data_IF_857504082680
#
_entry.id   IF_857504082680
#
_cell.length_a   1.000
_cell.length_b   1.000
_cell.length_c   1.000
_cell.angle_alpha   90.00
_cell.angle_beta   90.00
_cell.angle_gamma   90.00
#
_symmetry.space_group_name_H-M   'P 1'
#
loop_
_entity.id
_entity.type
_entity.pdbx_description
1 polymer ?
#
# COMPACT_ATOMS: atom_id res chain seq x y z
N UNK A 1 99.80 41.57 -9.87
CA UNK A 1 99.47 40.52 -9.26
C UNK A 1 97.94 40.93 -8.90
N UNK A 2 97.50 41.59 -7.85
CA UNK A 2 96.29 42.18 -8.08
C UNK A 2 94.72 42.48 -8.73
N UNK A 3 95.65 43.44 -9.66
CA UNK A 3 94.33 43.93 -10.94
C UNK A 3 93.46 42.84 -11.69
N UNK A 4 94.49 41.56 -11.48
CA UNK A 4 94.40 40.54 -12.55
C UNK A 4 93.36 39.71 -11.77
N UNK A 5 93.36 39.37 -10.33
CA UNK A 5 92.63 38.84 -9.52
C UNK A 5 91.20 39.32 -9.27
N UNK A 6 91.49 40.60 -9.45
CA UNK A 6 89.99 41.63 -9.14
C UNK A 6 89.00 41.27 -10.25
N UNK A 7 89.39 41.25 -12.00
CA UNK A 7 88.91 41.00 -12.98
C UNK A 7 88.58 39.55 -12.61
N UNK A 8 88.86 38.32 -12.10
CA UNK A 8 88.77 37.36 -12.05
C UNK A 8 87.63 37.22 -11.53
N UNK A 9 87.71 38.11 -10.39
CA UNK A 9 86.24 37.75 -9.25
C UNK A 9 85.15 38.33 -9.93
N UNK A 10 85.07 39.72 -10.32
CA UNK A 10 84.23 40.18 -11.20
C UNK A 10 83.82 39.80 -12.24
N UNK A 11 84.09 38.60 -12.84
CA UNK A 11 83.47 38.18 -13.96
C UNK A 11 83.06 36.66 -13.07
N UNK A 12 83.51 36.14 -12.27
CA UNK A 12 82.57 35.33 -11.49
C UNK A 12 81.17 35.70 -10.73
N UNK A 13 81.93 36.85 -10.18
CA UNK A 13 80.13 37.56 -9.87
C UNK A 13 79.07 37.92 -10.98
N UNK A 14 79.22 37.77 -12.28
CA UNK A 14 78.49 38.56 -13.55
C UNK A 14 77.96 36.86 -13.43
N UNK A 15 78.66 36.21 -13.59
CA UNK A 15 77.79 34.66 -14.28
C UNK A 15 77.31 34.11 -12.86
N UNK A 16 77.92 34.22 -11.54
CA UNK A 16 76.47 34.06 -10.76
C UNK A 16 75.39 34.94 -10.49
N UNK A 17 75.81 36.23 -10.97
CA UNK A 17 74.00 37.24 -11.39
C UNK A 17 73.44 36.48 -12.39
N UNK A 18 73.93 36.44 -13.21
CA UNK A 18 73.23 35.70 -14.58
C UNK A 18 71.99 34.15 -13.92
N UNK A 19 72.99 33.44 -13.20
CA UNK A 19 72.48 32.21 -12.87
C UNK A 19 71.29 32.13 -11.85
N UNK A 20 71.35 32.80 -11.14
CA UNK A 20 70.44 33.80 -10.16
C UNK A 20 69.41 34.03 -11.05
N UNK A 21 69.47 35.16 -11.90
CA UNK A 21 68.66 35.70 -13.21
C UNK A 21 67.44 34.68 -13.76
N UNK A 22 68.06 33.42 -14.40
CA UNK A 22 68.03 32.42 -14.63
C UNK A 22 66.74 31.42 -13.59
N UNK A 23 67.35 31.14 -12.44
CA UNK A 23 67.22 30.43 -11.23
C UNK A 23 65.65 31.14 -10.93
N UNK A 24 65.78 32.70 -10.52
CA UNK A 24 64.51 33.16 -10.55
C UNK A 24 63.24 33.48 -11.39
N UNK A 25 63.78 33.40 -12.30
CA UNK A 25 62.45 33.32 -13.69
C UNK A 25 61.84 32.00 -13.81
N UNK A 26 62.56 30.67 -13.70
CA UNK A 26 62.24 29.42 -13.43
C UNK A 26 60.87 29.32 -11.89
N UNK A 27 61.77 29.89 -11.16
CA UNK A 27 60.48 29.57 -9.69
C UNK A 27 59.45 30.69 -10.17
N UNK A 28 59.55 31.53 -10.38
CA UNK A 28 58.51 32.55 -11.02
C UNK A 28 57.68 31.57 -12.02
N UNK A 29 57.82 30.36 -12.91
CA UNK A 29 57.12 29.88 -14.20
C UNK A 29 56.51 28.81 -13.41
N UNK A 30 57.02 28.23 -12.16
CA UNK A 30 56.69 27.09 -11.70
C UNK A 30 55.96 27.56 -10.62
N UNK A 31 55.97 28.80 -9.58
CA UNK A 31 54.64 29.33 -9.07
C UNK A 31 53.32 29.78 -10.17
N UNK A 32 53.46 30.24 -11.35
CA UNK A 32 52.19 30.10 -12.21
C UNK A 32 51.70 29.12 -12.22
N UNK A 33 52.67 27.93 -12.45
CA UNK A 33 51.90 26.61 -12.91
C UNK A 33 51.48 26.01 -11.52
N UNK A 34 51.71 26.10 -10.20
CA UNK A 34 51.04 25.54 -9.26
C UNK A 34 50.05 26.83 -9.08
N UNK A 35 50.17 28.01 -9.30
CA UNK A 35 48.66 28.64 -9.35
C UNK A 35 47.51 28.44 -10.04
N UNK A 36 48.28 27.77 -11.01
CA UNK A 36 47.03 27.39 -12.36
C UNK A 36 46.70 26.14 -11.77
N UNK A 37 47.29 25.16 -11.44
CA UNK A 37 46.76 23.82 -10.86
C UNK A 37 46.05 23.90 -9.48
N UNK A 38 45.96 25.05 -8.70
CA UNK A 38 45.41 25.25 -7.63
C UNK A 38 43.93 25.93 -7.59
N UNK A 39 43.74 26.75 -8.82
CA UNK A 39 42.84 27.37 -9.27
C UNK A 39 41.64 25.91 -9.95
N UNK A 40 42.54 25.25 -10.60
CA UNK A 40 41.65 24.01 -11.29
C UNK A 40 41.00 23.20 -10.47
N UNK A 41 42.51 22.66 -9.12
CA UNK A 41 41.46 22.13 -8.02
C UNK A 41 40.47 22.28 -7.33
N UNK A 42 40.38 24.06 -7.11
CA UNK A 42 39.85 24.52 -6.14
C UNK A 42 38.17 24.82 -7.10
N UNK A 43 37.91 24.62 -8.26
CA UNK A 43 36.99 24.36 -9.12
C UNK A 43 36.49 23.64 -8.93
N UNK A 44 37.33 22.40 -9.39
CA UNK A 44 36.72 20.97 -8.91
C UNK A 44 36.36 20.41 -7.56
N UNK A 45 36.96 21.12 -6.52
CA UNK A 45 36.22 20.90 -5.24
C UNK A 45 34.70 21.63 -5.23
N UNK A 46 34.69 22.23 -5.86
CA UNK A 46 32.91 22.89 -5.40
C UNK A 46 32.14 22.96 -6.36
N UNK A 47 32.80 21.45 -7.56
CA UNK A 47 31.94 20.98 -8.43
C UNK A 47 31.15 19.79 -7.34
N UNK A 48 32.10 18.78 -7.03
CA UNK A 48 31.97 17.73 -5.65
C UNK A 48 31.30 18.22 -4.90
N UNK A 49 31.18 19.55 -4.05
CA UNK A 49 30.59 20.18 -3.28
C UNK A 49 29.12 20.30 -3.88
N UNK A 50 29.10 20.79 -4.71
CA UNK A 50 27.72 21.03 -5.30
C UNK A 50 26.88 19.76 -5.38
N UNK A 51 27.59 18.55 -6.12
CA UNK A 51 27.49 17.37 -6.02
C UNK A 51 26.89 16.54 -4.74
N UNK A 52 27.70 16.98 -4.12
CA UNK A 52 27.46 16.29 -2.53
C UNK A 52 26.47 16.65 -2.00
N UNK A 53 25.70 18.39 -1.99
CA UNK A 53 24.65 18.83 -1.63
C UNK A 53 23.50 18.19 -2.38
N UNK A 54 23.32 18.14 -3.74
CA UNK A 54 22.49 17.79 -3.99
C UNK A 54 21.99 16.30 -4.27
N UNK A 55 22.53 15.13 -3.69
CA UNK A 55 22.56 13.56 -3.50
C UNK A 55 22.24 13.44 -1.96
N UNK A 56 22.87 14.56 -1.17
CA UNK A 56 21.87 14.69 0.52
C UNK A 56 20.67 15.33 0.42
N UNK A 57 20.28 16.07 -0.55
CA UNK A 57 18.99 16.15 -0.76
C UNK A 57 17.88 15.18 -1.11
N UNK A 58 18.97 14.33 -2.37
CA UNK A 58 17.84 13.21 -2.74
C UNK A 58 17.71 12.41 -1.91
N UNK A 59 18.94 12.04 -0.80
CA UNK A 59 18.71 10.90 0.36
C UNK A 59 17.66 11.48 1.11
N UNK A 60 17.82 12.40 1.75
CA UNK A 60 16.74 12.86 2.39
C UNK A 60 15.25 12.38 1.54
N UNK A 61 14.90 13.06 0.70
CA UNK A 61 13.42 12.94 0.11
C UNK A 61 13.51 11.19 0.15
N UNK A 62 14.50 10.21 -0.26
CA UNK A 62 13.99 9.00 -0.40
C UNK A 62 13.62 8.57 0.64
N UNK A 63 14.59 8.84 1.81
CA UNK A 63 14.14 8.49 3.22
C UNK A 63 12.77 8.66 3.83
N UNK A 64 12.33 9.58 3.37
CA UNK A 64 10.96 10.55 3.43
C UNK A 64 9.64 9.55 3.26
N UNK A 65 9.83 9.36 1.72
CA UNK A 65 9.70 8.64 0.87
C UNK A 65 9.29 6.90 1.08
N UNK A 66 10.04 6.56 1.69
CA UNK A 66 10.77 5.29 2.36
C UNK A 66 9.26 4.92 3.92
N UNK A 67 9.31 6.31 4.63
CA UNK A 67 8.63 6.45 6.06
C UNK A 67 7.46 6.67 5.51
N UNK A 68 7.01 6.84 4.60
CA UNK A 68 5.43 7.16 4.02
C UNK A 68 4.88 5.95 3.68
N UNK A 69 5.44 5.19 3.00
CA UNK A 69 5.44 3.62 2.33
C UNK A 69 5.31 2.59 3.63
N UNK A 70 6.26 2.79 4.27
CA UNK A 70 5.92 1.66 5.91
C UNK A 70 4.60 2.13 6.59
N UNK A 71 4.41 3.92 6.58
CA UNK A 71 3.01 4.08 7.01
C UNK A 71 1.92 3.68 6.82
N UNK A 72 2.15 3.89 5.74
CA UNK A 72 0.45 3.47 4.23
C UNK A 72 0.75 1.52 4.58
N UNK A 73 1.91 0.48 4.41
CA UNK A 73 1.84 -0.85 4.83
C UNK A 73 1.36 -0.75 6.16
N UNK A 74 1.84 -0.25 7.12
CA UNK A 74 1.03 -0.48 8.57
C UNK A 74 -0.31 -0.22 8.96
N UNK A 75 -1.18 0.78 7.79
CA UNK A 75 -2.27 0.92 7.97
C UNK A 75 -3.10 0.26 7.17
N UNK A 76 -2.55 -0.35 5.76
CA UNK A 76 -2.95 -1.64 5.67
C UNK A 76 -3.24 -3.01 6.14
N UNK A 77 -1.65 -3.22 6.49
CA UNK A 77 -2.07 -4.45 7.56
C UNK A 77 -3.00 -3.84 8.98
N UNK A 78 -3.27 -3.05 9.43
CA UNK A 78 -4.21 -2.99 10.14
C UNK A 78 -5.80 -3.26 10.02
N UNK A 79 -5.93 -2.78 8.53
CA UNK A 79 -6.90 -3.00 7.99
C UNK A 79 -7.03 -4.50 7.66
N UNK A 80 -6.36 -4.90 7.29
CA UNK A 80 -6.47 -6.12 6.36
C UNK A 80 -6.85 -7.40 7.82
N UNK A 81 -6.12 -6.96 9.30
CA UNK A 81 -6.07 -7.80 10.30
C UNK A 81 -8.06 -7.39 11.00
N UNK A 82 -8.18 -6.38 10.16
CA UNK A 82 -9.51 -5.90 11.21
C UNK A 82 -10.77 -6.55 9.74
N UNK A 83 -10.69 -6.50 8.59
CA UNK A 83 -11.43 -7.49 7.48
C UNK A 83 -11.28 -9.11 7.74
N UNK A 84 -9.77 -9.78 8.22
CA UNK A 84 -9.74 -11.17 8.47
C UNK A 84 -10.37 -11.40 9.68
N UNK A 85 -10.60 -10.58 10.30
CA UNK A 85 -11.36 -11.04 11.36
C UNK A 85 -12.84 -11.35 11.73
N UNK A 86 -13.54 -10.57 10.17
CA UNK A 86 -14.93 -10.35 10.11
C UNK A 86 -15.31 -10.83 8.58
N UNK A 87 -14.85 -12.24 8.06
CA UNK A 87 -15.11 -12.36 7.01
C UNK A 87 -16.36 -11.94 5.71
N UNK A 88 -17.08 -11.63 6.53
CA UNK A 88 -19.08 -11.58 6.30
C UNK A 88 -19.53 -10.66 6.87
N UNK A 89 -19.05 -9.27 6.98
CA UNK A 89 -19.80 -8.35 7.33
C UNK A 89 -19.45 -7.19 6.52
N UNK A 90 -20.91 -7.58 5.64
CA UNK A 90 -21.67 -6.73 4.65
C UNK A 90 -22.49 -5.62 5.41
N UNK A 91 -21.40 -4.64 5.73
CA UNK A 91 -21.59 -3.36 6.40
C UNK A 91 -23.17 -2.45 5.82
N UNK A 92 -24.10 -2.87 5.88
CA UNK A 92 -25.33 -2.23 5.14
C UNK A 92 -25.44 -0.35 5.84
N UNK A 93 -24.88 0.95 5.58
CA UNK A 93 -24.47 2.20 5.67
C UNK A 93 -25.88 3.13 4.82
N UNK A 94 -27.09 3.25 5.13
CA UNK A 94 -27.57 3.90 4.59
C UNK A 94 -28.08 5.52 5.35
N UNK A 95 -27.64 6.29 4.92
CA UNK A 95 -27.30 7.68 5.89
C UNK A 95 -26.39 8.05 6.88
N UNK A 96 -25.22 7.37 6.48
CA UNK A 96 -24.08 7.38 7.77
C UNK A 96 -23.88 6.58 8.78
N UNK A 97 -25.03 5.96 8.74
CA UNK A 97 -25.34 4.53 10.11
C UNK A 97 -24.97 3.21 9.44
N UNK A 98 -23.70 2.70 9.93
CA UNK A 98 -23.77 1.54 9.69
C UNK A 98 -24.06 0.54 10.59
N UNK A 99 -24.72 -0.57 10.16
CA UNK A 99 -25.32 -1.65 10.55
C UNK A 99 -25.07 -3.13 9.85
N UNK A 100 -25.08 -3.93 10.60
CA UNK A 100 -24.69 -5.74 10.07
C UNK A 100 -25.98 -6.06 9.33
N UNK A 101 -26.95 -5.92 9.78
CA UNK A 101 -28.29 -6.19 8.88
C UNK A 101 -28.61 -5.46 8.28
N UNK A 102 -29.50 -5.67 6.99
CA UNK A 102 -30.35 -4.39 6.10
C UNK A 102 -31.75 -3.85 7.56
N UNK A 103 -32.13 -2.59 7.55
CA UNK A 103 -33.26 -2.48 8.51
C UNK A 103 -34.78 -3.69 8.18
N UNK A 104 -35.17 -4.27 9.19
CA UNK A 104 -35.81 -5.73 9.46
C UNK A 104 -35.56 -6.92 9.06
N UNK A 105 -34.24 -6.76 8.76
CA UNK A 105 -33.47 -8.39 8.95
C UNK A 105 -32.84 -8.58 10.35
N UNK A 106 -33.09 -9.72 10.54
CA UNK A 106 -32.14 -10.84 11.47
C UNK A 106 -31.01 -11.15 11.50
N UNK A 107 -30.41 -10.87 12.28
CA UNK A 107 -28.79 -11.72 12.29
C UNK A 107 -28.79 -12.86 12.67
N UNK A 108 -28.22 -13.39 12.73
CA UNK A 108 -27.32 -14.86 12.92
C UNK A 108 -26.61 -15.32 12.43
N UNK A 109 -25.15 -15.53 13.06
CA UNK A 109 -24.12 -15.83 13.36
C UNK A 109 -23.16 -14.72 12.10
N UNK A 110 -23.10 -15.38 10.85
CA UNK A 110 -22.45 -14.27 9.65
C UNK A 110 -23.18 -14.17 8.39
N UNK A 111 -24.99 -14.19 8.48
CA UNK A 111 -25.84 -14.11 7.63
C UNK A 111 -27.43 -13.32 8.43
N UNK A 112 -27.37 -12.56 7.46
CA UNK A 112 -28.71 -11.52 7.90
C UNK A 112 -30.07 -12.56 7.15
N UNK A 113 -31.09 -12.56 7.90
CA UNK A 113 -32.47 -13.54 7.18
C UNK A 113 -33.58 -12.52 7.84
N UNK A 114 -34.51 -12.69 6.04
CA UNK A 114 -35.58 -11.64 6.54
C UNK A 114 -37.08 -13.39 6.27
N UNK A 115 -37.61 -12.83 7.11
CA UNK A 115 -38.69 -13.89 7.52
C UNK A 115 -40.07 -12.87 6.52
N UNK A 116 -40.58 -13.46 5.65
CA UNK A 116 -41.62 -13.00 4.63
C UNK A 116 -42.98 -13.02 5.28
N UNK A 117 -43.46 -12.48 6.14
CA UNK A 117 -44.80 -12.10 7.25
C UNK A 117 -45.77 -11.43 6.54
N UNK A 118 -45.86 -10.89 5.22
CA UNK A 118 -46.64 -9.98 4.60
C UNK A 118 -48.00 -11.11 4.14
N UNK A 119 -49.22 -10.48 3.93
CA UNK A 119 -50.29 -10.89 4.07
C UNK A 119 -50.62 -11.77 2.69
N UNK A 120 -49.69 -11.80 1.65
CA UNK A 120 -49.59 -12.20 0.56
C UNK A 120 -49.12 -13.59 0.52
N UNK A 121 -49.48 -14.82 0.27
CA UNK A 121 -48.45 -15.99 -0.42
C UNK A 121 -47.76 -15.63 -1.57
N UNK A 122 -46.70 -16.04 -1.83
CA UNK A 122 -45.68 -15.83 -3.12
C UNK A 122 -46.09 -17.58 -3.25
N UNK A 123 -45.83 -17.89 -4.70
CA UNK A 123 -45.24 -19.38 -5.22
C UNK A 123 -43.97 -19.24 -5.03
N UNK A 124 -43.24 -20.45 -5.04
CA UNK A 124 -41.47 -20.61 -4.50
C UNK A 124 -40.71 -19.77 -5.84
N UNK A 125 -40.82 -19.70 -6.96
CA UNK A 125 -40.63 -19.12 -7.87
C UNK A 125 -40.53 -17.29 -7.76
N UNK A 126 -41.93 -16.80 -7.53
CA UNK A 126 -42.07 -15.73 -7.24
C UNK A 126 -41.67 -14.82 -5.79
N UNK A 127 -41.27 -16.10 -4.49
CA UNK A 127 -40.46 -15.79 -3.17
C UNK A 127 -38.83 -15.65 -3.86
N UNK A 128 -38.17 -16.50 -4.66
CA UNK A 128 -36.82 -16.00 -5.38
C UNK A 128 -36.56 -15.18 -5.98
N UNK A 129 -37.55 -14.84 -6.39
CA UNK A 129 -37.16 -13.44 -7.02
C UNK A 129 -37.83 -12.05 -6.26
N UNK A 130 -38.70 -12.12 -5.62
CA UNK A 130 -38.76 -11.34 -4.62
C UNK A 130 -37.24 -11.20 -3.70
N UNK A 131 -36.46 -12.10 -3.29
CA UNK A 131 -35.57 -11.64 -2.51
C UNK A 131 -33.94 -11.53 -3.27
N UNK A 132 -34.45 -11.65 -4.89
CA UNK A 132 -32.95 -11.11 -5.59
C UNK A 132 -33.16 -9.77 -5.60
N UNK A 133 -34.15 -9.29 -5.60
CA UNK A 133 -34.79 -8.38 -5.82
C UNK A 133 -34.31 -7.33 -4.91
N UNK A 134 -34.11 -8.38 -3.50
CA UNK A 134 -33.40 -7.76 -2.47
C UNK A 134 -32.41 -7.57 -1.88
N UNK A 135 -31.35 -8.21 -3.45
CA UNK A 135 -29.97 -8.55 -3.18
C UNK A 135 -29.69 -9.53 -2.35
N UNK A 136 -30.52 -10.72 -2.29
CA UNK A 136 -30.51 -11.69 -1.41
C UNK A 136 -30.73 -12.62 -1.80
N UNK A 137 -31.03 -14.31 -1.13
CA UNK A 137 -31.67 -15.41 -2.00
C UNK A 137 -32.53 -16.05 -1.07
N UNK A 138 -32.99 -17.35 -1.50
CA UNK A 138 -34.22 -18.36 -0.61
C UNK A 138 -33.05 -18.59 0.59
N UNK A 139 -33.13 -18.79 1.50
CA UNK A 139 -32.61 -19.27 2.95
C UNK A 139 -31.59 -21.08 2.27
N UNK A 140 -30.41 -20.68 2.19
CA UNK A 140 -29.51 -22.12 2.11
C UNK A 140 -29.38 -22.74 3.34
N UNK A 141 -29.95 -23.65 3.97
CA UNK A 141 -29.46 -24.37 4.88
C UNK A 141 -28.19 -25.34 5.12
N UNK A 142 -27.16 -25.18 5.87
CA UNK A 142 -25.85 -25.75 5.69
C UNK A 142 -25.16 -25.99 7.37
N UNK A 143 -26.07 -25.72 8.26
CA UNK A 143 -25.47 -26.25 9.71
C UNK A 143 -27.09 -26.50 10.32
N UNK A 144 -27.00 -27.52 11.39
CA UNK A 144 -27.77 -27.83 12.57
C UNK A 144 -28.47 -26.30 13.49
N UNK A 145 -27.21 -25.74 13.11
CA UNK A 145 -27.43 -24.50 14.31
C UNK A 145 -27.86 -23.63 13.72
N UNK A 146 -27.82 -23.45 12.35
CA UNK A 146 -28.52 -22.53 11.59
C UNK A 146 -30.21 -23.00 10.78
N UNK A 147 -30.40 -24.27 10.92
CA UNK A 147 -31.71 -25.08 11.09
C UNK A 147 -32.23 -24.61 12.23
N UNK A 148 -31.72 -24.63 13.25
CA UNK A 148 -32.67 -24.31 14.54
C UNK A 148 -32.63 -22.80 14.72
N UNK A 149 -31.70 -22.27 14.53
CA UNK A 149 -32.28 -20.57 14.60
C UNK A 149 -33.28 -20.17 13.78
N UNK A 150 -33.16 -20.97 12.34
CA UNK A 150 -34.63 -20.76 11.73
C UNK A 150 -35.70 -21.53 12.81
N UNK A 151 -36.05 -22.55 12.84
CA UNK A 151 -36.82 -23.09 13.56
C UNK A 151 -37.51 -22.25 14.53
N UNK A 152 -36.03 -21.66 15.60
CA UNK A 152 -37.04 -21.02 16.42
C UNK A 152 -37.37 -19.25 16.24
N UNK A 153 -37.30 -19.28 15.33
CA UNK A 153 -37.94 -17.59 14.76
C UNK A 153 -38.83 -17.65 14.02
N UNK A 154 -39.21 -18.80 13.37
CA UNK A 154 -40.30 -18.63 12.19
C UNK A 154 -41.53 -18.68 13.34
N UNK A 155 -43.07 -18.09 12.74
CA UNK A 155 -44.19 -17.68 13.19
C UNK A 155 -44.88 -19.06 13.05
N UNK A 156 -45.30 -19.97 13.99
CA UNK A 156 -45.99 -21.47 14.01
C UNK A 156 -47.45 -21.32 13.30
N UNK A 157 -47.93 -21.41 12.05
CA UNK A 157 -49.14 -21.17 12.05
C UNK A 157 -49.66 -23.12 12.22
N UNK A 158 -51.27 -23.14 12.45
CA UNK A 158 -52.14 -23.91 12.99
C UNK A 158 -52.78 -25.20 11.90
N UNK A 159 -51.77 -24.91 10.22
CA UNK A 159 -52.59 -25.70 9.41
C UNK A 159 -51.03 -25.62 8.80
N UNK A 160 -51.33 -27.04 7.60
CA UNK A 160 -50.51 -27.40 6.74
C UNK A 160 -49.90 -26.60 5.79
N UNK A 161 -50.50 -26.09 5.66
CA UNK A 161 -50.38 -24.85 4.06
C UNK A 161 -49.73 -23.87 4.35
N UNK A 162 -49.00 -23.68 5.11
CA UNK A 162 -48.48 -22.33 5.78
C UNK A 162 -47.37 -22.36 6.16
N UNK A 163 -46.62 -21.94 6.01
CA UNK A 163 -45.09 -22.03 5.95
C UNK A 163 -44.13 -21.02 5.30
N UNK A 164 -43.12 -20.84 5.49
CA UNK A 164 -42.01 -20.12 4.82
C UNK A 164 -41.30 -21.00 3.44
N UNK A 165 -41.06 -20.31 2.14
CA UNK A 165 -39.96 -20.85 1.69
C UNK A 165 -38.74 -21.11 1.64
N UNK A 166 -38.33 -22.12 1.51
CA UNK A 166 -36.84 -21.95 1.65
C UNK A 166 -35.78 -22.10 0.37
N UNK A 167 -34.94 -22.51 0.20
CA UNK A 167 -33.63 -22.45 -1.06
C UNK A 167 -33.49 -23.63 -1.86
N UNK A 168 -34.51 -24.48 -1.26
CA UNK A 168 -34.28 -26.31 -1.45
C UNK A 168 -35.67 -26.08 -3.13
N UNK A 169 -34.87 -26.80 -3.66
CA UNK A 169 -34.98 -27.20 -4.94
C UNK A 169 -35.06 -28.52 -5.83
N UNK A 170 -36.05 -29.14 -6.68
CA UNK A 170 -35.50 -30.16 -7.04
C UNK A 170 -35.04 -30.53 -8.46
N UNK A 171 -33.87 -30.64 -9.20
CA UNK A 171 -33.40 -30.13 -10.22
C UNK A 171 -32.99 -31.75 -10.86
N UNK A 172 -33.36 -32.43 -11.93
CA UNK A 172 -33.27 -33.29 -12.55
C UNK A 172 -33.16 -35.06 -11.58
N UNK A 173 -34.23 -34.37 -10.32
CA UNK A 173 -34.75 -35.98 -9.39
C UNK A 173 -33.67 -35.45 -8.16
N UNK A 174 -32.91 -34.53 -8.32
CA UNK A 174 -31.92 -34.44 -6.90
C UNK A 174 -32.38 -33.16 -6.68
N UNK A 175 -32.37 -33.18 -5.17
CA UNK A 175 -32.65 -31.88 -4.06
C UNK A 175 -31.51 -31.35 -4.07
N UNK A 176 -31.41 -29.76 -4.43
CA UNK A 176 -30.02 -28.75 -4.86
C UNK A 176 -30.91 -27.94 -4.22
N UNK A 177 -29.77 -26.76 -3.33
CA UNK A 177 -30.47 -25.77 -3.21
C UNK A 177 -29.86 -24.61 -4.19
N UNK A 178 -30.35 -23.33 -3.90
CA UNK A 178 -30.41 -22.13 -4.92
C UNK A 178 -28.86 -22.04 -5.12
N UNK A 179 -28.15 -22.52 -4.26
CA UNK A 179 -26.40 -22.32 -4.52
C UNK A 179 -25.86 -23.08 -5.23
N UNK A 180 -26.36 -23.83 -5.80
CA UNK A 180 -25.93 -25.47 -6.69
C UNK A 180 -25.04 -26.49 -5.85
N UNK A 181 -25.75 -26.07 -4.41
CA UNK A 181 -24.96 -27.16 -3.55
C UNK A 181 -25.82 -28.30 -3.38
N UNK A 182 -25.44 -29.27 -2.97
CA UNK A 182 -26.85 -30.77 -3.14
C UNK A 182 -27.19 -30.85 -1.44
N UNK A 183 -28.13 -31.24 -0.93
CA UNK A 183 -28.88 -31.43 0.11
C UNK A 183 -27.80 -32.37 0.89
N UNK A 184 -27.03 -32.28 1.76
CA UNK A 184 -26.73 -33.28 3.03
C UNK A 184 -27.15 -33.22 4.36
N UNK A 185 -28.19 -32.16 4.62
CA UNK A 185 -28.77 -32.11 5.88
C UNK A 185 -29.59 -33.10 6.34
N UNK A 186 -30.22 -34.17 5.62
CA UNK A 186 -31.26 -35.38 5.65
C UNK A 186 -32.38 -35.35 6.82
#
# INVERSE_FOLDING_TARGET
METKKLKLNLSDLEAKNEQLTLEKRDLQNQTEDLRMNMTKLTAEKMFFENQTKEMTVNMTILQNQNEQLRNNSDKINKTQAAILKHPNLAIFCPDGVCQKCPKNWIESEESCYFFYNLDSYKAWNDSREFCQNMKSDLVVISSHEEQKFIYDTIVFYLDKWHGYWIGLQKVNNIWTWVDDSQDNLG
#
